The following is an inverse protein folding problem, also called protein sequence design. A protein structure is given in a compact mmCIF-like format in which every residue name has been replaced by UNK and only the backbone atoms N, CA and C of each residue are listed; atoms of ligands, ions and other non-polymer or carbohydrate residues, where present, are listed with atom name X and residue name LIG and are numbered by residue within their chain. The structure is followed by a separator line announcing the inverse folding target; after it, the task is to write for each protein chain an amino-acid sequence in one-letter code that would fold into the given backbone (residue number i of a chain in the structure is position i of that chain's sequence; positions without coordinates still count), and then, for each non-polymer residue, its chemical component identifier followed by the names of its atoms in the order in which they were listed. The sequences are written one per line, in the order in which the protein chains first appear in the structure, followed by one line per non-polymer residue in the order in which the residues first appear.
data_IF_119228691379
#
_entry.id   IF_119228691379
#
_cell.length_a   1.000
_cell.length_b   1.000
_cell.length_c   1.000
_cell.angle_alpha   90.00
_cell.angle_beta   90.00
_cell.angle_gamma   90.00
#
_symmetry.space_group_name_H-M   'P 1'
#
loop_
_entity.id
_entity.type
_entity.pdbx_description
1 polymer ?
#
# COMPACT_ATOMS: atom_id res chain seq x y z
N UNK A 1 -11.17 48.31 1.75
CA UNK A 1 -9.70 48.85 2.07
C UNK A 1 -9.83 49.97 3.31
N UNK A 2 -10.36 50.70 3.70
CA UNK A 2 -10.15 51.63 5.19
C UNK A 2 -10.27 50.33 5.99
N UNK A 3 -11.43 49.24 6.93
CA UNK A 3 -11.09 48.74 7.60
C UNK A 3 -10.22 48.06 7.78
N UNK A 4 -9.28 47.32 6.39
CA UNK A 4 -7.92 46.79 7.10
C UNK A 4 -6.83 47.47 7.44
N UNK A 5 -6.66 48.37 7.15
CA UNK A 5 -5.60 49.61 7.18
C UNK A 5 -5.53 50.04 8.79
N UNK A 6 -7.35 49.93 9.28
CA UNK A 6 -7.82 50.29 10.64
C UNK A 6 -7.55 49.23 11.71
N UNK A 7 -7.59 48.07 11.24
CA UNK A 7 -7.34 46.97 11.78
C UNK A 7 -5.80 46.91 12.41
N UNK A 8 -5.44 46.90 10.90
CA UNK A 8 -3.19 47.25 11.01
C UNK A 8 -2.92 47.85 11.83
N UNK A 9 -3.38 49.07 12.15
CA UNK A 9 -2.90 50.07 13.17
C UNK A 9 -3.10 49.71 14.42
N UNK A 10 -4.35 49.18 14.67
CA UNK A 10 -4.44 48.45 16.08
C UNK A 10 -3.74 47.38 16.08
N UNK A 11 -3.35 46.77 15.57
CA UNK A 11 -2.81 45.56 15.71
C UNK A 11 -1.16 45.42 15.66
N UNK A 12 -0.68 46.68 15.01
CA UNK A 12 0.87 47.41 15.15
C UNK A 12 1.30 47.95 16.22
N UNK A 13 0.20 48.67 16.33
CA UNK A 13 0.16 49.46 18.21
C UNK A 13 0.30 47.94 19.00
N UNK A 14 -0.05 47.29 19.36
CA UNK A 14 0.30 46.25 20.52
C UNK A 14 0.96 45.23 20.40
N UNK A 15 2.19 44.67 20.95
CA UNK A 15 3.19 44.48 21.25
C UNK A 15 2.62 42.99 21.54
N UNK A 16 1.23 42.90 22.02
CA UNK A 16 0.52 41.45 22.58
C UNK A 16 0.20 40.65 21.05
N UNK A 17 -0.14 41.68 20.48
CA UNK A 17 -1.25 41.30 19.02
C UNK A 17 -0.33 41.11 17.52
N UNK A 18 1.41 41.58 17.32
CA UNK A 18 2.40 41.51 16.90
C UNK A 18 2.58 40.37 17.32
N UNK A 19 3.43 39.87 18.78
CA UNK A 19 3.96 38.44 19.13
C UNK A 19 3.27 37.60 18.50
N UNK A 20 1.92 37.70 18.59
CA UNK A 20 1.13 36.45 18.48
C UNK A 20 0.90 36.38 16.63
N UNK A 21 1.05 37.09 16.23
CA UNK A 21 1.75 36.92 14.67
C UNK A 21 2.19 36.04 14.07
N UNK A 22 3.40 36.58 14.73
CA UNK A 22 4.75 36.38 14.59
C UNK A 22 4.87 34.67 14.88
N UNK A 23 4.26 34.20 16.14
CA UNK A 23 4.04 32.79 16.43
C UNK A 23 3.24 32.04 15.46
N UNK A 24 2.27 33.21 15.31
CA UNK A 24 0.91 31.87 13.89
C UNK A 24 2.19 31.73 12.69
N UNK A 25 2.77 32.75 12.37
CA UNK A 25 3.91 32.67 10.87
C UNK A 25 4.75 32.01 11.30
N UNK A 26 5.67 31.65 12.01
CA UNK A 26 6.61 30.95 12.56
C UNK A 26 5.66 29.43 12.43
N UNK A 27 4.86 28.99 13.28
CA UNK A 27 3.94 27.73 12.93
C UNK A 27 3.75 27.36 11.58
N UNK A 28 3.15 27.96 11.35
CA UNK A 28 3.00 28.02 9.59
C UNK A 28 4.15 27.76 8.73
N UNK A 29 5.14 28.36 8.66
CA UNK A 29 6.49 28.35 8.23
C UNK A 29 6.78 26.71 8.17
N UNK A 30 7.04 26.41 9.92
CA UNK A 30 7.23 25.04 10.27
C UNK A 30 6.47 24.22 9.31
N UNK A 31 5.46 24.08 9.52
CA UNK A 31 3.94 22.98 9.20
C UNK A 31 4.43 22.82 7.72
N UNK A 32 4.43 24.12 6.99
CA UNK A 32 4.55 23.90 5.49
C UNK A 32 6.05 23.16 5.17
N UNK A 33 7.10 23.69 5.94
CA UNK A 33 8.47 23.11 5.30
C UNK A 33 8.27 21.35 5.96
N UNK A 34 7.76 21.30 6.64
CA UNK A 34 8.27 19.77 7.40
C UNK A 34 6.95 19.26 6.15
N UNK A 35 5.87 19.55 6.02
CA UNK A 35 5.10 18.81 5.20
C UNK A 35 5.62 18.71 3.69
N UNK A 36 6.26 19.48 2.93
CA UNK A 36 7.30 19.47 1.87
C UNK A 36 8.39 18.05 1.83
N UNK A 37 8.51 18.34 2.93
CA UNK A 37 9.70 17.33 3.05
C UNK A 37 9.70 15.98 3.46
N UNK A 38 8.04 15.98 4.21
CA UNK A 38 7.97 14.68 4.85
C UNK A 38 7.15 13.67 3.59
N UNK A 39 6.12 14.51 2.55
CA UNK A 39 5.18 13.77 1.76
C UNK A 39 6.53 13.80 0.29
N UNK A 40 7.51 14.34 -0.17
CA UNK A 40 8.17 13.72 -0.84
C UNK A 40 9.25 12.41 -0.32
N UNK A 41 9.24 11.86 1.08
CA UNK A 41 9.54 10.76 1.28
C UNK A 41 8.41 9.54 1.22
N UNK A 42 7.07 9.95 1.94
CA UNK A 42 6.25 8.94 1.82
C UNK A 42 5.80 8.78 0.32
N UNK A 43 5.37 9.42 -0.52
CA UNK A 43 5.22 9.10 -2.11
C UNK A 43 6.17 7.79 -2.17
N UNK A 44 7.10 7.77 -1.91
CA UNK A 44 8.64 6.60 -2.53
C UNK A 44 8.28 5.39 -1.90
N UNK A 45 7.72 5.38 -0.16
CA UNK A 45 6.81 4.75 0.15
C UNK A 45 5.93 3.76 -0.04
N UNK A 46 4.58 4.13 -0.31
CA UNK A 46 3.62 3.98 -0.79
C UNK A 46 4.00 3.99 -2.07
N UNK A 47 4.69 4.02 -3.07
CA UNK A 47 4.90 2.94 -4.49
C UNK A 47 5.44 1.79 -3.69
N UNK A 48 6.53 1.50 -2.83
CA UNK A 48 7.12 0.35 -2.51
C UNK A 48 5.83 -0.55 -2.02
N UNK A 49 5.27 -0.53 -1.22
CA UNK A 49 3.87 -1.23 -0.42
C UNK A 49 2.88 -1.43 -1.77
N UNK A 50 2.67 -0.61 -2.34
CA UNK A 50 1.77 -0.75 -3.09
C UNK A 50 1.69 -1.47 -4.26
N UNK A 51 2.96 -1.60 -4.50
CA UNK A 51 3.77 -2.67 -5.86
C UNK A 51 4.33 -3.94 -5.04
N UNK A 52 4.69 -4.28 -4.09
CA UNK A 52 4.61 -5.66 -2.99
C UNK A 52 3.23 -5.97 -2.71
N UNK A 53 2.11 -5.27 -2.63
CA UNK A 53 1.31 -6.10 -2.51
C UNK A 53 0.45 -6.70 -3.54
N UNK A 54 0.38 -5.83 -4.58
CA UNK A 54 0.07 -6.10 -6.05
C UNK A 54 0.59 -7.67 -6.59
N UNK A 55 2.15 -7.26 -6.54
CA UNK A 55 3.13 -8.69 -6.58
C UNK A 55 2.87 -9.74 -5.81
N UNK A 56 2.94 -9.71 -4.74
CA UNK A 56 2.18 -10.77 -3.94
C UNK A 56 0.76 -10.89 -4.39
N UNK A 57 -0.26 -10.60 -4.70
CA UNK A 57 -1.30 -10.83 -5.12
C UNK A 57 -1.25 -11.58 -6.27
N UNK A 58 -0.81 -11.10 -7.86
CA UNK A 58 -0.38 -11.90 -8.78
C UNK A 58 0.31 -13.09 -8.98
N UNK A 59 1.24 -13.43 -7.41
CA UNK A 59 1.60 -14.68 -7.32
C UNK A 59 1.36 -15.44 -6.42
N UNK A 60 -0.20 -15.35 -6.20
CA UNK A 60 -0.59 -16.02 -5.26
C UNK A 60 -2.22 -16.65 -6.92
N UNK A 61 -2.55 -15.40 -7.50
CA UNK A 61 -3.34 -15.78 -8.81
C UNK A 61 -2.84 -16.79 -9.62
N UNK A 62 -1.24 -16.68 -9.57
CA UNK A 62 -0.61 -17.49 -10.55
C UNK A 62 -0.41 -18.65 -10.09
N UNK A 63 0.12 -19.23 -9.03
CA UNK A 63 0.23 -20.46 -8.11
C UNK A 63 -1.84 -21.05 -7.84
N UNK A 64 -2.23 -20.29 -7.63
CA UNK A 64 -4.23 -20.76 -7.48
C UNK A 64 -4.40 -21.42 -9.35
N UNK A 65 -4.28 -20.41 -10.21
CA UNK A 65 -3.57 -20.61 -11.95
C UNK A 65 -3.13 -22.21 -11.90
N UNK A 66 -2.15 -22.13 -11.92
CA UNK A 66 -1.48 -23.44 -11.96
C UNK A 66 -1.96 -24.98 -11.01
N UNK A 67 -2.67 -24.51 -9.75
CA UNK A 67 -3.02 -25.72 -9.21
C UNK A 67 -4.78 -25.77 -9.66
N UNK A 68 -5.39 -24.98 -10.57
CA UNK A 68 -6.32 -25.14 -11.23
C UNK A 68 -6.20 -26.21 -12.09
N UNK A 69 -5.22 -25.65 -12.91
CA UNK A 69 -4.90 -26.14 -13.81
C UNK A 69 -4.60 -27.51 -13.61
N UNK A 70 -3.76 -28.12 -12.70
CA UNK A 70 -3.57 -29.83 -12.93
C UNK A 70 -4.83 -30.34 -12.70
N UNK A 71 -5.14 -31.64 -13.12
CA UNK A 71 -6.29 -32.76 -12.98
C UNK A 71 -5.42 -33.21 -11.23
N UNK A 72 -6.99 -33.79 -10.90
CA UNK A 72 -6.31 -34.80 -9.03
C UNK A 72 -5.43 -35.72 -9.76
N UNK A 73 -5.61 -36.30 -11.10
CA UNK A 73 -4.85 -37.60 -11.66
C UNK A 73 -3.68 -36.83 -11.42
N UNK A 74 -3.38 -35.91 -12.26
CA UNK A 74 -1.82 -35.25 -12.28
C UNK A 74 -1.13 -34.86 -10.90
N UNK A 75 -2.53 -34.48 -10.03
CA UNK A 75 -1.43 -34.00 -8.46
C UNK A 75 -1.12 -34.97 -7.66
N UNK A 76 -2.29 -36.20 -7.77
CA UNK A 76 -1.99 -37.72 -7.17
C UNK A 76 -0.56 -37.75 -8.21
N UNK A 77 -0.60 -38.09 -9.39
CA UNK A 77 0.88 -38.62 -10.26
C UNK A 77 1.92 -38.42 -9.31
N UNK A 78 1.76 -36.72 -9.50
CA UNK A 78 3.12 -35.95 -9.11
C UNK A 78 3.72 -36.21 -7.91
N UNK A 79 2.52 -36.26 -6.50
CA UNK A 79 2.90 -37.07 -5.47
C UNK A 79 3.78 -38.42 -5.20
N UNK A 80 2.85 -39.60 -5.74
CA UNK A 80 3.65 -40.60 -5.48
C UNK A 80 4.85 -40.90 -6.32
N UNK A 81 5.18 -40.17 -7.66
CA UNK A 81 6.43 -40.82 -7.92
C UNK A 81 7.29 -39.48 -7.28
N UNK A 82 7.06 -38.67 -6.54
CA UNK A 82 7.99 -38.14 -5.97
C UNK A 82 8.39 -38.88 -4.72
N UNK A 83 7.79 -39.77 -4.33
CA UNK A 83 7.91 -40.76 -3.11
C UNK A 83 8.24 -42.26 -3.85
N UNK A 84 8.80 -42.54 -5.43
CA UNK A 84 9.17 -43.60 -5.84
C UNK A 84 7.87 -44.51 -5.82
N UNK A 85 6.23 -44.26 -5.25
CA UNK A 85 5.31 -44.92 -5.52
C UNK A 85 4.28 -45.41 -6.75
N UNK A 86 3.71 -46.18 -6.75
CA UNK A 86 3.04 -46.64 -8.03
C UNK A 86 2.03 -46.01 -8.20
N UNK A 87 1.86 -45.34 -9.19
CA UNK A 87 0.89 -44.27 -9.72
C UNK A 87 -0.51 -45.30 -10.41
N UNK A 88 -0.63 -46.42 -9.81
CA UNK A 88 -2.13 -46.92 -9.76
C UNK A 88 -2.92 -46.82 -9.57
N UNK A 89 -2.58 -46.50 -8.17
CA UNK A 89 -4.05 -45.89 -7.10
C UNK A 89 -4.39 -44.55 -7.45
N UNK A 90 -3.95 -43.37 -8.65
CA UNK A 90 -4.72 -42.25 -9.22
C UNK A 90 -5.17 -42.75 -10.25
N UNK A 91 -5.39 -43.92 -10.48
CA UNK A 91 -6.05 -44.73 -12.08
C UNK A 91 -7.69 -43.89 -11.82
N UNK A 92 -8.22 -44.44 -10.46
CA UNK A 92 -9.51 -44.03 -9.85
C UNK A 92 -9.79 -42.85 -9.92
N UNK A 93 -8.85 -41.79 -9.96
CA UNK A 93 -9.22 -40.61 -10.05
C UNK A 93 -9.57 -39.47 -11.40
N UNK A 94 -9.09 -40.28 -12.47
CA UNK A 94 -9.44 -40.50 -14.12
C UNK A 94 -11.29 -40.45 -14.17
N UNK A 95 -11.94 -41.30 -13.19
CA UNK A 95 -13.14 -41.74 -13.16
C UNK A 95 -14.16 -40.42 -12.84
N UNK A 96 -13.45 -39.78 -12.65
CA UNK A 96 -13.90 -38.32 -11.15
C UNK A 96 -14.09 -37.49 -12.31
N UNK A 97 -15.21 -36.57 -12.72
CA UNK A 97 -15.13 -35.19 -13.54
C UNK A 97 -14.98 -34.62 -12.33
N UNK A 98 -13.76 -33.62 -12.43
CA UNK A 98 -13.70 -32.41 -11.55
C UNK A 98 -14.33 -31.37 -12.05
N UNK A 99 -14.72 -30.94 -10.62
CA UNK A 99 -16.12 -30.16 -10.52
C UNK A 99 -15.96 -28.77 -10.94
#
# INVERSE_FOLDING_TARGET
MIAALEVARRVLGNKYAVGALLVIAAGVAVWTYGNIRWSAGYDAYEQKTGKAAAEAERARIKDDSELQALSDYDLCARYLRARGLSVAACTELRRLPGE
#
